data_IF_200763368430
#
_entry.id   IF_200763368430
#
_cell.length_a   1.000
_cell.length_b   1.000
_cell.length_c   1.000
_cell.angle_alpha   90.00
_cell.angle_beta   90.00
_cell.angle_gamma   90.00
#
_symmetry.space_group_name_H-M   'P 1'
#
loop_
_entity.id
_entity.type
_entity.pdbx_description
1 polymer ?
#
# COMPACT_ATOMS: atom_id res chain seq x y z
N UNK A 1 3.84 9.06 6.98
CA UNK A 1 2.90 9.38 5.69
C UNK A 1 1.93 8.43 6.41
N UNK A 2 0.60 9.58 6.06
CA UNK A 2 -0.32 8.96 6.44
C UNK A 2 -1.05 7.63 5.63
N UNK A 3 -2.44 7.52 6.00
CA UNK A 3 -2.45 6.01 5.61
C UNK A 3 -3.09 5.90 4.16
N UNK A 4 -3.79 7.79 3.54
CA UNK A 4 -4.39 8.02 3.01
C UNK A 4 -2.91 7.68 1.31
N UNK A 5 -1.58 8.44 1.39
CA UNK A 5 -0.68 8.34 0.77
C UNK A 5 -0.49 6.96 0.41
N UNK A 6 -0.46 5.92 1.56
CA UNK A 6 0.08 4.02 1.72
C UNK A 6 -0.68 3.61 0.74
N UNK A 7 -1.94 4.12 0.53
CA UNK A 7 -3.09 3.40 0.22
C UNK A 7 -3.21 3.88 -1.36
N UNK A 8 -2.71 4.77 -1.52
CA UNK A 8 -2.64 5.94 -3.30
C UNK A 8 -1.60 4.95 -3.78
N UNK A 9 -0.40 4.42 -2.76
CA UNK A 9 0.82 4.23 -3.45
C UNK A 9 0.95 3.15 -3.65
N UNK A 10 0.17 2.19 -2.56
CA UNK A 10 -0.04 0.81 -3.14
C UNK A 10 -0.91 1.06 -4.44
N UNK A 11 -2.01 1.51 -4.19
CA UNK A 11 -2.97 1.08 -5.96
C UNK A 11 -2.25 1.67 -6.97
N UNK A 12 -1.14 2.59 -7.00
CA UNK A 12 -0.47 2.87 -8.16
C UNK A 12 0.50 1.56 -8.59
N UNK A 13 1.51 1.13 -7.78
CA UNK A 13 2.21 0.13 -7.78
C UNK A 13 1.29 -1.39 -8.33
N UNK A 14 0.24 -1.42 -8.07
CA UNK A 14 -0.51 -2.54 -8.45
C UNK A 14 -0.66 -2.38 -10.34
N UNK A 15 -1.48 -1.31 -10.44
CA UNK A 15 -1.63 -0.90 -11.67
C UNK A 15 -0.57 -0.81 -12.95
N UNK A 16 0.37 -0.39 -12.21
CA UNK A 16 2.12 -0.63 -13.08
C UNK A 16 1.87 -1.51 -13.00
N UNK A 17 2.10 -2.97 -12.16
CA UNK A 17 2.59 -4.40 -12.32
C UNK A 17 1.55 -4.93 -13.36
N UNK A 18 0.21 -4.26 -13.17
CA UNK A 18 -1.03 -4.85 -14.30
C UNK A 18 -0.26 -4.57 -16.30
N UNK A 19 -0.13 -3.06 -15.87
CA UNK A 19 0.29 -2.16 -16.84
C UNK A 19 1.61 -2.65 -17.75
N UNK A 20 2.95 -3.71 -16.76
CA UNK A 20 4.15 -4.07 -17.08
C UNK A 20 4.78 -5.17 -18.28
N UNK A 21 5.10 -4.16 -19.19
CA UNK A 21 5.60 -4.93 -20.32
C UNK A 21 6.45 -6.08 -20.53
N UNK A 22 7.44 -5.81 -18.78
CA UNK A 22 8.48 -7.39 -18.52
C UNK A 22 8.28 -8.13 -17.48
N UNK A 23 8.42 -8.96 -17.32
CA UNK A 23 8.39 -9.55 -16.10
C UNK A 23 9.64 -8.92 -15.20
N UNK A 24 10.35 -8.25 -14.94
CA UNK A 24 11.57 -7.68 -14.05
C UNK A 24 10.51 -6.38 -13.23
N UNK A 25 9.70 -5.40 -14.31
CA UNK A 25 9.37 -4.55 -13.69
C UNK A 25 7.63 -5.17 -12.84
N UNK A 26 7.26 -6.11 -13.63
CA UNK A 26 6.17 -6.51 -13.24
C UNK A 26 6.36 -6.80 -11.60
N UNK A 27 7.69 -7.45 -11.24
CA UNK A 27 8.04 -8.18 -10.33
C UNK A 27 7.98 -6.99 -9.57
N UNK A 28 9.05 -5.91 -9.96
CA UNK A 28 9.39 -4.56 -9.18
C UNK A 28 8.39 -4.06 -8.23
N UNK A 29 7.24 -3.56 -9.43
CA UNK A 29 5.91 -3.21 -8.61
C UNK A 29 5.10 -4.24 -7.86
N UNK A 30 5.12 -5.20 -8.04
CA UNK A 30 4.38 -6.17 -7.14
C UNK A 30 5.11 -6.32 -5.73
N UNK A 31 6.50 -6.23 -5.92
CA UNK A 31 7.09 -6.25 -4.64
C UNK A 31 6.82 -4.75 -4.16
N UNK A 32 7.08 -3.80 -4.58
CA UNK A 32 6.70 -2.19 -4.07
C UNK A 32 5.01 -2.42 -3.04
N UNK A 33 4.50 -2.90 -3.94
CA UNK A 33 2.81 -2.82 -3.47
C UNK A 33 2.88 -3.55 -2.92
N UNK A 34 3.48 -4.83 -2.35
CA UNK A 34 3.56 -5.48 -0.97
C UNK A 34 4.29 -4.94 0.18
N UNK A 35 5.04 -3.82 -0.08
CA UNK A 35 5.97 -3.32 0.85
C UNK A 35 4.28 -1.82 1.71
N UNK A 36 3.79 -1.64 0.69
CA UNK A 36 3.09 -0.92 0.87
C UNK A 36 1.74 -1.08 1.54
N UNK A 37 1.52 -2.44 1.55
CA UNK A 37 0.53 -2.99 2.27
C UNK A 37 1.19 -3.65 3.80
N UNK A 38 2.13 -3.92 3.71
CA UNK A 38 2.91 -4.40 5.09
C UNK A 38 2.68 -2.94 5.93
N UNK A 39 3.50 -1.87 5.39
CA UNK A 39 2.94 -0.27 5.95
C UNK A 39 2.08 -0.06 6.80
N UNK A 40 0.84 -0.43 5.59
CA UNK A 40 -0.65 0.17 6.30
C UNK A 40 -1.34 -0.97 7.22
N UNK A 41 -0.75 -2.01 7.24
CA UNK A 41 -1.34 -3.25 8.10
C UNK A 41 -0.51 -2.71 9.23
N UNK A 42 0.67 -2.39 9.28
CA UNK A 42 1.65 -2.15 10.92
C UNK A 42 0.87 -0.52 11.15
N UNK A 43 0.76 0.28 10.61
CA UNK A 43 0.36 1.63 10.75
C UNK A 43 -1.70 1.55 11.52
N UNK A 44 -2.44 0.45 10.68
CA UNK A 44 -3.78 0.37 11.45
C UNK A 44 -3.84 -0.36 12.35
N UNK A 45 -2.24 -1.11 13.09
CA UNK A 45 -2.20 -2.15 14.09
C UNK A 45 -1.87 -1.06 15.16
N UNK A 46 -1.11 0.18 14.47
CA UNK A 46 -0.14 1.40 15.77
C UNK A 46 -1.37 2.30 16.11
N UNK A 47 -2.67 2.36 15.08
CA UNK A 47 -3.95 3.19 15.23
C UNK A 47 -4.77 3.03 17.19
N UNK A 48 -4.68 3.54 18.08
CA UNK A 48 -5.56 3.56 18.71
C UNK A 48 -6.76 3.16 18.74
N UNK A 49 -7.17 1.89 19.58
CA UNK A 49 -8.76 2.15 19.57
C UNK A 49 -9.88 2.68 19.70
N UNK A 50 -9.60 3.87 20.11
CA UNK A 50 -10.37 4.82 20.61
C UNK A 50 -10.35 5.85 19.07
N UNK A 51 -9.97 5.87 18.23
CA UNK A 51 -10.02 7.05 16.96
C UNK A 51 -10.95 6.20 15.93
N UNK A 52 -11.71 4.86 16.25
CA UNK A 52 -12.73 4.58 15.04
C UNK A 52 -13.87 5.40 15.70
N UNK A 53 -14.48 6.12 16.82
CA UNK A 53 -15.75 6.18 17.16
C UNK A 53 -15.99 7.60 17.34
N UNK A 54 -15.28 8.32 16.83
CA UNK A 54 -15.73 10.08 16.82
C UNK A 54 -16.33 10.51 15.64
N UNK A 55 -17.38 10.43 15.63
CA UNK A 55 -18.42 11.06 14.62
C UNK A 55 -19.54 11.21 14.93
#
# INVERSE_FOLDING_TARGET
MDLNYLHSRHQISLINAAAAKSIEARIAHRRLANLYADRINLQRRDLPAGSAGML
#
